data_IF_673082026527
#
_entry.id   IF_673082026527
#
_cell.length_a   1.000
_cell.length_b   1.000
_cell.length_c   1.000
_cell.angle_alpha   90.00
_cell.angle_beta   90.00
_cell.angle_gamma   90.00
#
_symmetry.space_group_name_H-M   'P 1'
#
loop_
_entity.id
_entity.type
_entity.pdbx_description
1 polymer ?
#
# COMPACT_ATOMS: atom_id res chain seq x y z
N UNK A 1 6.77 -32.17 26.02
CA UNK A 1 5.11 -32.52 26.21
C UNK A 1 4.68 -33.17 24.62
N UNK A 2 4.10 -33.95 24.72
CA UNK A 2 4.19 -34.35 23.22
C UNK A 2 3.29 -33.31 22.55
N UNK A 3 3.11 -33.29 21.45
CA UNK A 3 3.06 -32.46 20.27
C UNK A 3 2.25 -33.48 19.50
N UNK A 4 0.88 -33.06 19.47
CA UNK A 4 -0.20 -33.44 17.92
C UNK A 4 -1.24 -34.27 19.03
N UNK A 5 -2.03 -33.60 19.35
CA UNK A 5 -3.35 -33.58 19.79
C UNK A 5 -4.27 -32.94 18.48
N UNK A 6 -5.31 -34.15 18.05
CA UNK A 6 -6.12 -33.87 16.60
C UNK A 6 -7.06 -32.40 17.05
N UNK A 7 -6.98 -31.46 18.28
CA UNK A 7 -7.31 -30.60 18.69
C UNK A 7 -6.73 -29.54 18.34
N UNK A 8 -5.48 -29.23 18.05
CA UNK A 8 -4.89 -28.06 17.61
C UNK A 8 -4.95 -27.52 16.47
N UNK A 9 -5.48 -27.90 15.57
CA UNK A 9 -6.02 -27.99 13.72
C UNK A 9 -7.12 -27.38 14.06
N UNK A 10 -8.31 -27.74 14.59
CA UNK A 10 -9.64 -27.66 14.94
C UNK A 10 -9.81 -26.12 15.59
N UNK A 11 -8.88 -26.24 16.89
CA UNK A 11 -8.81 -24.73 17.38
C UNK A 11 -8.35 -23.93 16.71
N UNK A 12 -7.43 -23.60 15.94
CA UNK A 12 -7.00 -22.65 14.91
C UNK A 12 -8.28 -22.35 13.75
N UNK A 13 -9.05 -23.06 13.35
CA UNK A 13 -9.85 -22.65 12.70
C UNK A 13 -11.48 -22.41 13.65
N UNK A 14 -11.65 -22.88 14.48
CA UNK A 14 -12.62 -22.07 15.22
C UNK A 14 -12.10 -20.75 15.90
N UNK A 15 -10.82 -20.36 15.92
CA UNK A 15 -10.15 -18.99 15.97
C UNK A 15 -10.62 -17.95 14.83
N UNK A 16 -10.44 -18.63 13.75
CA UNK A 16 -10.53 -18.01 12.31
C UNK A 16 -11.97 -18.10 11.68
N UNK A 17 -12.89 -18.68 12.81
CA UNK A 17 -14.60 -18.62 12.32
C UNK A 17 -14.55 -17.38 13.17
N UNK A 18 -14.10 -17.25 14.10
CA UNK A 18 -14.78 -16.16 15.00
C UNK A 18 -14.52 -14.65 14.20
N UNK A 19 -14.07 -14.71 13.32
CA UNK A 19 -13.53 -13.23 12.39
C UNK A 19 -14.59 -12.87 11.62
N UNK A 20 -15.43 -13.60 11.62
CA UNK A 20 -17.02 -13.27 10.99
C UNK A 20 -17.61 -12.14 12.16
N UNK A 21 -17.24 -11.97 13.36
CA UNK A 21 -17.54 -10.63 14.18
C UNK A 21 -17.11 -9.45 12.83
N UNK A 22 -16.21 -9.32 12.48
CA UNK A 22 -15.82 -8.19 11.40
C UNK A 22 -16.67 -7.62 10.55
N UNK A 23 -18.33 -8.65 10.59
CA UNK A 23 -19.15 -8.06 9.31
C UNK A 23 -19.89 -7.49 10.20
N UNK A 24 -20.16 -7.05 11.51
CA UNK A 24 -21.02 -6.22 12.07
C UNK A 24 -20.39 -4.59 12.10
N UNK A 25 -19.10 -4.62 11.10
CA UNK A 25 -18.91 -3.32 10.50
C UNK A 25 -19.12 -3.11 9.58
N UNK A 26 -19.52 -3.53 9.13
CA UNK A 26 -20.66 -3.32 7.56
C UNK A 26 -21.42 -2.09 7.51
N UNK A 27 -21.33 -1.44 6.66
CA UNK A 27 -22.68 0.19 6.31
C UNK A 27 -23.74 -1.18 6.69
N UNK A 28 -24.01 -2.44 5.67
CA UNK A 28 -25.37 -2.59 5.82
C UNK A 28 -24.55 -4.56 5.91
N UNK A 29 -24.99 -4.73 7.51
CA UNK A 29 -24.40 -6.68 7.34
C UNK A 29 -25.39 -7.52 6.57
N UNK A 30 -26.33 -7.12 6.21
CA UNK A 30 -27.26 -7.88 5.35
C UNK A 30 -26.69 -7.98 3.65
N UNK A 31 -26.23 -7.37 3.56
CA UNK A 31 -25.81 -7.01 1.81
C UNK A 31 -24.95 -8.09 1.55
N UNK A 32 -25.59 -9.28 0.59
CA UNK A 32 -24.94 -10.42 0.47
C UNK A 32 -23.31 -10.11 -0.45
N UNK A 33 -23.62 -8.90 -1.70
CA UNK A 33 -22.38 -8.69 -2.01
C UNK A 33 -20.84 -8.20 -0.86
N UNK A 34 -21.62 -6.94 -0.05
CA UNK A 34 -20.54 -7.14 1.44
C UNK A 34 -19.95 -8.28 1.99
N UNK A 35 -20.88 -9.12 2.36
CA UNK A 35 -20.59 -10.20 3.13
C UNK A 35 -19.63 -11.08 2.60
N UNK A 36 -19.83 -11.32 0.88
CA UNK A 36 -19.00 -12.30 -0.11
C UNK A 36 -17.42 -11.48 0.02
N UNK A 37 -17.47 -10.48 -0.79
CA UNK A 37 -16.58 -9.77 -0.42
C UNK A 37 -15.55 -9.62 1.11
N UNK A 38 -16.37 -9.09 1.67
CA UNK A 38 -15.92 -9.24 3.33
C UNK A 38 -15.16 -11.16 3.92
N UNK A 39 -15.43 -12.00 3.11
CA UNK A 39 -15.14 -13.16 3.31
C UNK A 39 -13.78 -13.61 2.75
N UNK A 40 -13.99 -13.06 1.35
CA UNK A 40 -12.67 -12.85 0.78
C UNK A 40 -11.46 -11.86 1.25
N UNK A 41 -11.83 -11.19 1.85
CA UNK A 41 -10.65 -10.20 2.55
C UNK A 41 -10.69 -11.04 3.91
N UNK A 42 -10.93 -12.32 4.63
CA UNK A 42 -10.43 -12.64 5.54
C UNK A 42 -9.55 -13.94 5.03
N UNK A 43 -9.81 -14.52 3.75
CA UNK A 43 -8.87 -15.48 3.08
C UNK A 43 -7.73 -14.63 2.58
N UNK A 44 -8.09 -13.51 2.32
CA UNK A 44 -6.76 -12.66 2.00
C UNK A 44 -6.00 -12.23 2.86
N UNK A 45 -6.36 -11.78 3.97
CA UNK A 45 -5.60 -11.76 5.50
C UNK A 45 -4.85 -12.75 6.01
N UNK A 46 -5.49 -13.91 6.00
CA UNK A 46 -4.46 -15.01 5.62
C UNK A 46 -3.22 -15.38 5.07
N UNK A 47 -3.34 -15.64 3.69
CA UNK A 47 -2.77 -15.41 2.48
C UNK A 47 -1.25 -14.40 3.01
N UNK A 48 -1.81 -12.93 3.13
CA UNK A 48 -0.76 -12.13 3.68
C UNK A 48 -0.03 -12.36 4.95
N UNK A 49 -0.85 -12.75 6.20
CA UNK A 49 -0.33 -12.88 7.10
C UNK A 49 0.62 -14.21 7.61
N UNK A 50 0.26 -15.16 6.08
CA UNK A 50 1.42 -16.56 6.18
C UNK A 50 2.43 -15.94 5.77
N UNK A 51 2.65 -14.89 4.74
CA UNK A 51 4.10 -14.83 3.98
C UNK A 51 4.98 -14.36 4.97
N UNK A 52 4.40 -13.68 6.27
CA UNK A 52 4.95 -12.94 6.88
C UNK A 52 5.18 -13.55 8.39
N UNK A 53 4.40 -14.71 8.65
CA UNK A 53 4.43 -15.35 9.82
C UNK A 53 5.63 -16.67 9.92
N UNK A 54 5.68 -16.90 8.81
CA UNK A 54 7.46 -17.42 8.98
C UNK A 54 8.51 -17.16 8.29
N UNK A 55 8.48 -15.33 8.39
CA UNK A 55 9.75 -15.14 8.24
C UNK A 55 10.46 -15.03 9.28
N UNK A 56 11.97 -15.58 9.17
CA UNK A 56 13.46 -15.52 9.73
C UNK A 56 14.42 -14.45 10.02
N UNK A 57 13.86 -13.76 11.62
CA UNK A 57 14.74 -12.38 11.03
C UNK A 57 16.42 -12.77 11.43
N UNK A 58 16.72 -14.25 11.79
CA UNK A 58 17.71 -14.77 11.64
C UNK A 58 18.51 -14.80 10.52
N UNK A 59 17.69 -14.97 9.26
CA UNK A 59 17.59 -15.29 7.69
C UNK A 59 16.69 -14.89 7.31
N UNK A 60 16.75 -13.33 7.34
CA UNK A 60 16.14 -12.36 6.77
C UNK A 60 15.78 -12.30 4.81
N UNK A 61 14.53 -12.83 4.38
CA UNK A 61 14.20 -12.18 2.74
C UNK A 61 12.79 -11.62 2.89
N UNK A 62 13.09 -10.49 1.85
CA UNK A 62 11.90 -9.84 1.43
C UNK A 62 10.59 -11.11 0.94
N UNK A 63 9.61 -10.89 1.20
CA UNK A 63 8.35 -11.41 1.30
C UNK A 63 6.96 -10.36 0.93
N UNK A 64 6.41 -10.80 -0.06
CA UNK A 64 5.55 -9.94 -0.45
C UNK A 64 4.53 -9.52 0.99
N UNK A 65 4.06 -8.08 1.24
CA UNK A 65 3.29 -7.32 1.48
C UNK A 65 2.14 -7.14 1.24
N UNK A 66 1.73 -6.12 0.39
CA UNK A 66 0.22 -5.75 -0.04
C UNK A 66 1.11 -5.77 -1.26
N UNK A 67 -0.36 -6.49 -2.65
CA UNK A 67 -0.09 -6.42 -3.94
C UNK A 67 -1.31 -6.32 -4.71
N UNK A 68 -1.24 -6.36 -6.05
CA UNK A 68 -2.91 -6.88 -6.86
C UNK A 68 -3.37 -7.96 -6.58
N UNK A 69 -2.51 -8.75 -5.68
CA UNK A 69 -2.92 -10.02 -5.20
C UNK A 69 -3.45 -10.57 -3.58
N UNK A 70 -2.31 -9.68 -3.15
CA UNK A 70 -2.80 -9.48 -1.19
C UNK A 70 -3.20 -8.22 -1.36
N UNK A 71 -4.57 -7.69 -2.10
CA UNK A 71 -5.14 -6.51 -2.46
C UNK A 71 -5.87 -6.00 -1.15
N UNK A 72 -5.22 -5.51 -0.52
CA UNK A 72 -5.75 -4.93 1.24
C UNK A 72 -5.45 -3.43 1.55
N UNK A 73 -5.91 -2.81 2.79
CA UNK A 73 -5.66 -1.68 3.09
C UNK A 73 -5.13 -0.73 2.53
N UNK A 74 -5.78 -0.45 1.52
CA UNK A 74 -5.23 0.47 0.71
C UNK A 74 -4.20 0.82 -0.27
N UNK A 75 -3.88 -0.65 -0.58
CA UNK A 75 -2.68 -0.57 -1.14
C UNK A 75 -2.34 0.20 -2.37
N UNK A 76 -0.82 1.01 -2.75
CA UNK A 76 -0.69 2.12 -3.73
C UNK A 76 -0.49 0.84 -4.79
N UNK A 77 -1.39 1.46 -5.68
CA UNK A 77 -1.28 0.76 -7.60
C UNK A 77 -0.19 0.79 -7.98
N UNK A 78 0.71 1.98 -7.63
CA UNK A 78 2.04 2.23 -8.07
C UNK A 78 3.36 2.02 -7.44
N UNK A 79 3.21 1.29 -6.19
CA UNK A 79 3.83 0.66 -5.30
C UNK A 79 4.21 -0.81 -5.34
N UNK A 80 5.36 -1.21 -5.46
CA UNK A 80 6.06 -2.94 -4.90
C UNK A 80 6.32 -2.83 -3.15
N UNK A 81 5.60 -3.60 -3.14
CA UNK A 81 5.85 -3.75 -1.58
C UNK A 81 6.47 -5.03 -1.10
N UNK A 82 7.79 -5.14 0.17
CA UNK A 82 8.20 -5.80 0.63
C UNK A 82 8.45 -5.62 2.24
N UNK A 83 8.24 -6.95 2.64
CA UNK A 83 8.41 -7.36 4.07
C UNK A 83 10.09 -7.91 4.51
N UNK A 84 10.56 -7.28 5.33
CA UNK A 84 11.61 -8.53 6.07
C UNK A 84 11.46 -8.33 7.66
N UNK A 85 11.63 -9.72 7.87
CA UNK A 85 11.56 -9.51 9.64
C UNK A 85 13.45 -9.46 9.92
N UNK A 86 13.22 -8.95 10.76
CA UNK A 86 15.07 -8.70 11.48
C UNK A 86 14.66 -8.36 13.30
N UNK A 87 15.97 -8.12 13.57
CA UNK A 87 16.48 -8.09 15.24
C UNK A 87 17.37 -7.08 14.95
N UNK A 88 16.39 -6.04 16.08
CA UNK A 88 16.84 -4.65 16.22
C UNK A 88 18.60 -4.61 16.82
N UNK A 89 19.43 -5.60 17.50
CA UNK A 89 20.50 -6.40 17.58
C UNK A 89 21.40 -6.65 16.48
N UNK A 90 20.82 -7.05 15.47
CA UNK A 90 21.33 -7.65 14.53
C UNK A 90 22.50 -6.44 13.54
N UNK A 91 23.23 -6.90 12.65
CA UNK A 91 23.87 -6.25 11.81
C UNK A 91 23.69 -6.69 10.04
N UNK A 92 22.87 -6.15 9.69
CA UNK A 92 22.89 -6.34 7.95
C UNK A 92 22.93 -5.67 6.85
N UNK A 93 22.87 -6.16 5.62
CA UNK A 93 23.52 -6.15 4.48
C UNK A 93 22.37 -6.02 3.37
N UNK A 94 22.32 -4.88 2.99
CA UNK A 94 21.18 -4.48 2.25
C UNK A 94 22.23 -4.22 0.97
N UNK A 95 21.86 -5.12 -0.27
CA UNK A 95 22.69 -4.96 -1.66
C UNK A 95 21.80 -5.32 -2.92
N UNK A 96 22.31 -4.51 -3.95
CA UNK A 96 21.66 -4.93 -5.31
C UNK A 96 22.00 -3.83 -6.37
N UNK A 97 20.83 -3.61 -6.91
CA UNK A 97 20.49 -2.55 -8.10
C UNK A 97 19.40 -1.77 -8.08
N UNK A 98 19.69 -0.07 -8.38
CA UNK A 98 18.36 0.96 -7.89
C UNK A 98 17.49 0.44 -8.67
N UNK A 99 17.57 -0.07 -10.01
CA UNK A 99 16.43 0.12 -11.25
C UNK A 99 16.08 1.46 -11.30
N UNK A 100 15.25 1.96 -11.88
CA UNK A 100 14.88 3.34 -12.93
C UNK A 100 13.48 3.85 -12.15
N UNK A 101 13.03 3.36 -11.06
CA UNK A 101 11.40 3.19 -10.34
C UNK A 101 11.92 4.92 -9.69
N UNK A 102 10.62 5.60 -9.33
CA UNK A 102 10.73 7.57 -8.80
C UNK A 102 11.79 7.44 -7.36
N UNK A 103 11.14 6.31 -6.56
CA UNK A 103 11.94 6.33 -5.31
C UNK A 103 12.17 4.79 -4.80
N UNK A 104 12.84 4.32 -4.15
CA UNK A 104 13.20 3.38 -3.57
C UNK A 104 13.35 3.38 -1.56
N UNK A 105 12.17 3.59 -0.99
CA UNK A 105 12.20 3.91 0.30
C UNK A 105 12.40 2.57 1.16
N UNK A 106 13.08 2.59 2.27
CA UNK A 106 13.07 1.21 3.54
C UNK A 106 13.61 1.68 4.67
N UNK A 107 12.28 1.18 5.32
CA UNK A 107 11.62 2.08 6.38
C UNK A 107 11.83 0.79 7.33
N UNK A 108 12.94 1.14 8.46
CA UNK A 108 13.32 0.86 9.79
C UNK A 108 11.69 0.72 10.92
N UNK A 109 11.22 -0.48 11.31
CA UNK A 109 9.91 -0.09 11.55
C UNK A 109 9.83 -0.82 13.36
N UNK A 110 9.77 -0.33 13.98
CA UNK A 110 9.66 -0.52 15.69
C UNK A 110 8.00 -1.43 15.72
N UNK A 111 7.88 -1.80 14.62
CA UNK A 111 6.55 -2.91 14.59
C UNK A 111 6.06 -3.87 13.34
N UNK A 112 5.28 -3.91 13.37
CA UNK A 112 4.54 -4.20 11.70
C UNK A 112 3.19 -5.08 11.67
N UNK A 113 2.01 -4.67 9.98
CA UNK A 113 0.88 -5.28 10.31
C UNK A 113 1.01 -6.52 10.17
N UNK A 114 2.04 -7.28 10.42
CA UNK A 114 2.10 -9.11 10.22
C UNK A 114 1.39 -9.84 11.98
N UNK A 115 1.29 -11.02 11.66
CA UNK A 115 0.74 -11.88 12.37
C UNK A 115 1.30 -11.57 14.01
N UNK A 116 2.89 -11.67 13.93
CA UNK A 116 3.80 -11.82 14.54
C UNK A 116 4.26 -10.12 15.45
N UNK A 117 3.85 -8.96 15.00
CA UNK A 117 4.37 -7.83 14.99
C UNK A 117 3.20 -7.53 15.86
N UNK A 118 3.10 -6.55 16.54
CA UNK A 118 2.48 -5.34 16.64
C UNK A 118 2.53 -3.74 15.77
N UNK A 119 1.68 -2.58 15.68
CA UNK A 119 1.69 -1.61 15.26
C UNK A 119 2.80 -0.81 15.87
N UNK A 120 3.55 -0.55 15.05
CA UNK A 120 4.40 0.74 16.04
C UNK A 120 5.40 1.63 14.93
N UNK A 121 6.10 2.82 15.93
CA UNK A 121 6.62 3.50 14.67
C UNK A 121 7.72 3.42 13.84
N UNK A 122 7.72 4.14 12.48
CA UNK A 122 8.80 3.69 12.13
C UNK A 122 10.03 4.04 13.01
N UNK A 123 11.18 4.17 12.88
CA UNK A 123 12.51 4.13 13.62
C UNK A 123 13.79 4.41 13.11
N UNK A 124 13.53 4.45 11.51
CA UNK A 124 14.03 4.68 10.77
C UNK A 124 14.05 4.87 9.27
N UNK A 125 14.72 5.66 8.52
CA UNK A 125 13.95 5.72 6.74
C UNK A 125 15.46 5.68 6.39
N UNK A 126 15.73 5.07 4.83
CA UNK A 126 16.29 5.17 4.19
C UNK A 126 16.05 5.25 2.51
N UNK A 127 16.11 6.39 2.10
CA UNK A 127 16.13 6.57 1.16
C UNK A 127 17.12 6.36 0.18
N UNK A 128 17.03 5.39 -0.75
CA UNK A 128 18.16 4.85 -1.35
C UNK A 128 18.97 5.63 -2.72
N UNK A 129 17.63 6.90 -3.11
CA UNK A 129 18.60 7.70 -3.67
C UNK A 129 19.89 8.88 -2.63
N UNK A 130 19.17 8.72 -1.73
CA UNK A 130 20.66 9.45 -0.86
C UNK A 130 21.88 8.74 -0.71
N UNK A 131 21.81 7.10 -0.78
CA UNK A 131 22.98 6.56 -0.87
C UNK A 131 24.21 6.63 -1.87
N UNK A 132 24.83 6.27 -1.72
CA UNK A 132 26.12 5.94 -2.53
C UNK A 132 26.06 4.58 -3.88
N UNK A 133 25.71 5.20 -5.09
CA UNK A 133 25.21 4.33 -6.11
C UNK A 133 26.42 4.33 -7.07
N UNK A 134 26.72 3.27 -7.27
CA UNK A 134 27.65 2.38 -8.10
C UNK A 134 27.60 2.62 -9.60
N UNK A 135 28.25 2.19 -10.48
CA UNK A 135 27.37 1.91 -11.94
C UNK A 135 26.53 1.16 -12.32
N UNK A 136 25.54 1.27 -12.70
CA UNK A 136 24.29 0.99 -12.94
C UNK A 136 23.69 1.11 -11.64
N UNK A 137 24.00 1.54 -11.22
CA UNK A 137 22.75 1.48 -9.99
C UNK A 137 22.60 0.72 -8.69
N UNK A 138 24.27 0.26 -8.95
CA UNK A 138 24.70 -0.75 -7.83
C UNK A 138 24.59 -0.76 -6.48
N UNK A 139 24.65 -0.75 -5.44
CA UNK A 139 24.20 -0.19 -3.95
C UNK A 139 25.20 -1.59 -2.63
N UNK A 140 25.24 -0.72 -1.56
CA UNK A 140 26.14 -1.75 -0.94
C UNK A 140 26.14 -1.30 0.89
N UNK A 141 24.58 -1.27 1.04
CA UNK A 141 24.56 -0.66 2.84
C UNK A 141 24.93 -0.89 3.90
N UNK A 142 25.51 -0.90 4.46
CA UNK A 142 25.57 -1.73 6.45
C UNK A 142 24.16 -1.13 6.96
N UNK A 143 23.19 -1.73 7.91
CA UNK A 143 22.42 -1.44 8.96
C UNK A 143 22.52 -2.00 10.08
N UNK A 144 23.00 -1.28 11.11
CA UNK A 144 23.00 -2.10 12.73
C UNK A 144 24.17 -1.91 12.88
N UNK A 145 24.23 -2.82 14.29
CA UNK A 145 25.83 -2.87 14.56
C UNK A 145 26.56 -1.14 15.39
N UNK A 146 27.86 -1.15 15.35
CA UNK A 146 28.51 -0.35 16.12
C UNK A 146 29.39 0.16 14.11
N UNK A 147 29.27 1.55 13.76
CA UNK A 147 29.95 1.64 12.61
C UNK A 147 31.08 1.22 11.95
N UNK A 148 31.86 -0.17 11.39
CA UNK A 148 32.90 -0.14 11.16
C UNK A 148 34.20 0.62 11.44
N UNK A 149 35.49 0.78 11.83
CA UNK A 149 36.77 1.60 11.78
C UNK A 149 37.23 1.59 10.17
N UNK A 150 37.18 3.07 9.84
CA UNK A 150 37.68 3.20 8.29
C UNK A 150 36.55 2.92 7.23
N UNK A 151 35.45 2.88 7.75
CA UNK A 151 34.19 2.20 6.58
C UNK A 151 34.07 3.64 5.95
N UNK A 152 33.82 3.56 4.62
CA UNK A 152 33.58 4.16 4.00
C UNK A 152 32.35 4.38 3.03
N UNK A 153 31.48 2.95 3.57
CA UNK A 153 30.80 2.71 2.78
C UNK A 153 29.47 3.46 2.72
N UNK A 154 28.05 3.23 2.99
CA UNK A 154 26.99 3.70 3.24
C UNK A 154 26.73 2.74 4.40
N UNK A 155 26.30 3.49 5.90
CA UNK A 155 26.33 2.99 6.94
C UNK A 155 25.17 3.20 7.81
N UNK A 156 23.86 2.89 8.23
CA UNK A 156 23.16 3.14 9.14
C UNK A 156 22.50 2.86 10.33
N UNK A 157 22.65 3.33 11.22
CA UNK A 157 22.45 2.45 12.61
C UNK A 157 21.05 1.88 12.78
N UNK A 158 20.82 1.27 13.13
CA UNK A 158 19.23 0.01 13.92
C UNK A 158 19.33 0.61 14.87
N UNK A 159 17.77 0.49 15.39
CA UNK A 159 17.05 1.11 16.29
C UNK A 159 16.78 -0.56 17.21
N UNK A 160 17.19 -0.71 18.50
CA UNK A 160 16.83 -1.72 18.64
C UNK A 160 15.67 -2.53 19.11
N UNK A 161 14.19 -1.64 18.67
CA UNK A 161 13.09 -1.74 19.17
C UNK A 161 12.75 -2.39 17.65
N UNK A 162 13.77 -2.22 16.33
CA UNK A 162 13.43 -2.55 14.86
C UNK A 162 13.17 -3.75 14.81
N UNK A 163 11.80 -4.62 14.44
CA UNK A 163 11.54 -5.72 13.96
C UNK A 163 11.60 -5.91 12.59
N UNK A 164 11.37 -4.98 11.97
CA UNK A 164 10.94 -5.12 10.12
C UNK A 164 11.41 -3.76 9.28
N UNK A 165 11.21 -4.46 8.28
CA UNK A 165 12.00 -3.72 7.18
C UNK A 165 11.27 -3.72 6.33
N UNK A 166 10.71 -2.78 6.01
CA UNK A 166 9.30 -2.50 4.51
C UNK A 166 10.45 -1.44 3.46
N UNK A 167 9.74 -2.19 2.56
CA UNK A 167 10.32 -1.93 1.12
C UNK A 167 9.28 -1.55 0.73
N UNK A 168 9.14 0.20 -0.24
CA UNK A 168 8.47 0.49 -1.22
C UNK A 168 9.57 1.22 -2.14
N UNK A 169 8.82 0.53 -3.69
CA UNK A 169 9.39 1.02 -4.91
C UNK A 169 8.59 1.62 -5.50
N UNK A 170 8.31 2.85 -5.99
CA UNK A 170 7.50 3.50 -6.65
C UNK A 170 7.69 3.66 -8.37
N UNK A 171 6.86 3.26 -8.64
CA UNK A 171 6.73 3.55 -10.38
C UNK A 171 5.65 4.52 -11.01
N UNK A 172 5.78 5.40 -11.86
CA UNK A 172 4.82 6.20 -12.71
C UNK A 172 4.29 4.90 -13.86
N UNK A 173 5.47 4.69 -14.67
CA UNK A 173 5.16 4.00 -15.70
C UNK A 173 5.21 2.54 -15.32
N UNK A 174 4.34 1.92 -15.36
CA UNK A 174 3.95 0.65 -15.01
C UNK A 174 4.85 -0.48 -16.30
N UNK A 175 5.92 -1.16 -16.01
CA UNK A 175 6.40 -2.13 -16.56
C UNK A 175 7.44 -1.37 -17.21
N UNK A 176 7.62 -0.06 -17.43
CA UNK A 176 9.02 0.55 -18.24
C UNK A 176 10.10 0.59 -17.05
N UNK A 177 11.70 0.64 -17.86
CA UNK A 177 12.58 0.90 -17.20
C UNK A 177 12.95 -1.11 -16.47
N UNK A 178 14.11 -0.55 -15.60
CA UNK A 178 14.48 -1.69 -15.08
C UNK A 178 14.15 -1.51 -13.55
N UNK A 179 13.35 -2.83 -13.09
CA UNK A 179 12.73 -3.06 -11.81
C UNK A 179 14.36 -2.94 -10.64
N UNK A 180 14.10 -2.82 -9.92
CA UNK A 180 14.88 -3.10 -8.71
C UNK A 180 15.36 -4.55 -8.37
N UNK A 181 16.31 -4.79 -7.78
CA UNK A 181 17.12 -5.59 -7.52
C UNK A 181 17.90 -5.97 -5.44
N UNK A 182 17.38 -6.48 -5.03
CA UNK A 182 17.56 -6.00 -3.60
C UNK A 182 18.08 -7.59 -3.05
N UNK A 183 18.74 -7.67 -2.23
CA UNK A 183 19.01 -8.61 -0.99
C UNK A 183 19.18 -8.06 0.50
N UNK A 184 18.85 -9.26 1.28
CA UNK A 184 19.07 -8.66 2.42
C UNK A 184 20.03 -9.60 3.10
N UNK A 185 20.46 -9.71 3.94
CA UNK A 185 21.64 -10.95 4.49
C UNK A 185 22.11 -10.37 6.00
N UNK A 186 21.54 -11.12 7.02
CA UNK A 186 22.20 -10.70 8.06
C UNK A 186 23.79 -11.70 8.43
N UNK A 187 24.74 -10.60 8.83
CA UNK A 187 26.19 -10.58 8.90
C UNK A 187 26.93 -10.67 10.14
N UNK A 188 26.40 -10.54 11.19
CA UNK A 188 26.82 -10.98 12.36
C UNK A 188 26.73 -12.56 12.79
N UNK A 189 25.97 -13.18 12.01
CA UNK A 189 25.73 -14.55 12.51
C UNK A 189 25.70 -15.54 10.86
N UNK A 190 26.41 -16.99 10.98
CA UNK A 190 26.38 -17.56 10.14
C UNK A 190 24.75 -17.75 9.66
N UNK A 191 25.15 -17.91 8.17
CA UNK A 191 23.39 -18.01 7.24
C UNK A 191 22.79 -19.60 7.53
N UNK A 192 23.60 -20.56 8.01
CA UNK A 192 23.17 -22.22 8.23
C UNK A 192 22.16 -21.85 9.73
N UNK A 193 21.33 -22.48 9.96
CA UNK A 193 20.70 -22.89 10.73
C UNK A 193 19.93 -24.17 10.95
N UNK A 194 19.23 -24.58 12.23
CA UNK A 194 18.72 -25.61 12.31
C UNK A 194 16.88 -25.95 11.98
N UNK A 195 16.51 -26.23 11.33
CA UNK A 195 14.74 -26.02 11.19
C UNK A 195 14.20 -25.62 12.50
N UNK A 196 13.23 -25.16 12.05
CA UNK A 196 12.07 -24.39 12.99
C UNK A 196 11.50 -25.29 14.13
N UNK A 197 11.31 -24.61 15.48
CA UNK A 197 11.09 -26.00 16.43
C UNK A 197 9.66 -26.09 16.72
N UNK A 198 9.30 -27.29 16.48
CA UNK A 198 8.10 -27.57 16.16
C UNK A 198 7.20 -26.45 17.70
N UNK A 199 7.44 -26.16 18.44
CA UNK A 199 6.54 -25.20 19.46
C UNK A 199 6.75 -23.97 19.07
N UNK A 200 7.77 -22.99 17.90
CA UNK A 200 7.96 -21.69 17.25
C UNK A 200 6.71 -22.08 16.19
N UNK A 201 6.77 -23.39 15.50
CA UNK A 201 4.81 -23.27 14.43
C UNK A 201 4.14 -23.26 15.21
N UNK A 202 4.00 -23.95 16.16
CA UNK A 202 2.60 -24.04 16.75
C UNK A 202 2.34 -22.17 17.47
N UNK A 203 3.34 -21.43 17.96
CA UNK A 203 2.91 -20.36 18.07
C UNK A 203 2.90 -19.68 17.06
N UNK A 204 3.22 -19.72 16.11
CA UNK A 204 3.24 -19.01 15.38
C UNK A 204 1.94 -19.45 13.69
N UNK A 205 1.20 -20.22 14.07
CA UNK A 205 -0.04 -20.41 13.63
C UNK A 205 -1.20 -20.30 14.34
N UNK A 206 -0.66 -20.20 16.19
CA UNK A 206 -1.69 -19.43 16.99
C UNK A 206 -1.70 -17.79 16.98
N UNK A 207 -1.05 -17.40 16.48
CA UNK A 207 -0.49 -15.95 15.82
C UNK A 207 -1.74 -15.35 14.63
N UNK A 208 -1.21 -16.72 13.79
CA UNK A 208 -1.77 -16.56 12.22
C UNK A 208 -3.43 -16.41 12.41
N UNK A 209 -3.62 -17.89 13.03
CA UNK A 209 -5.27 -17.91 13.36
C UNK A 209 -5.67 -16.69 13.89
N UNK A 210 -5.21 -16.14 14.86
CA UNK A 210 -5.92 -14.88 15.45
C UNK A 210 -5.58 -13.67 14.88
N UNK A 211 -4.63 -13.51 13.71
CA UNK A 211 -4.29 -12.43 12.84
C UNK A 211 -5.40 -11.96 11.67
N UNK A 212 -6.09 -13.09 11.14
CA UNK A 212 -7.11 -12.74 10.46
C UNK A 212 -8.24 -11.62 10.94
N UNK A 213 -8.66 -11.90 11.80
CA UNK A 213 -9.96 -11.20 12.84
C UNK A 213 -9.01 -9.45 12.69
N UNK A 214 -8.10 -9.78 13.52
CA UNK A 214 -6.99 -8.47 13.60
C UNK A 214 -7.03 -7.45 12.35
N UNK A 215 -6.90 -8.29 11.09
CA UNK A 215 -6.09 -7.66 10.46
C UNK A 215 -7.33 -7.12 9.47
N UNK A 216 -8.58 -7.69 9.47
CA UNK A 216 -9.72 -7.42 8.62
C UNK A 216 -10.54 -6.46 9.74
N UNK A 217 -10.77 -6.26 10.96
CA UNK A 217 -11.08 -5.39 11.93
C UNK A 217 -9.85 -4.14 11.66
N UNK A 218 -9.13 -4.13 12.07
CA UNK A 218 -8.17 -2.89 11.09
C UNK A 218 -9.25 -1.99 10.00
N UNK A 219 -8.61 -3.31 9.04
CA UNK A 219 -9.39 -2.30 7.62
C UNK A 219 -11.07 -1.56 7.66
N UNK A 220 -11.85 -2.41 8.14
CA UNK A 220 -13.42 -2.19 8.27
C UNK A 220 -13.17 -1.19 9.22
N UNK A 221 -12.69 -1.18 9.99
CA UNK A 221 -12.64 -0.08 11.28
C UNK A 221 -12.04 1.21 10.68
N UNK A 222 -10.92 1.20 9.77
CA UNK A 222 -10.67 2.55 9.60
C UNK A 222 -11.81 3.48 8.88
N UNK A 223 -12.62 2.81 7.90
CA UNK A 223 -13.73 3.35 6.98
C UNK A 223 -15.04 3.59 8.01
N UNK A 224 -15.17 3.31 8.90
CA UNK A 224 -16.46 3.22 10.35
C UNK A 224 -16.05 4.49 11.35
N UNK A 225 -14.35 4.33 11.41
CA UNK A 225 -13.65 6.22 11.67
C UNK A 225 -13.62 7.11 11.13
N UNK A 226 -13.48 6.91 9.64
CA UNK A 226 -13.95 8.28 9.03
C UNK A 226 -15.21 8.52 9.13
N UNK A 227 -16.62 7.34 8.45
CA UNK A 227 -17.62 8.22 8.65
C UNK A 227 -18.25 8.85 10.15
N UNK A 228 -17.79 8.01 11.13
CA UNK A 228 -17.80 8.73 12.07
C UNK A 228 -17.28 9.93 12.54
N UNK A 229 -16.16 10.09 12.28
CA UNK A 229 -15.56 11.81 12.13
C UNK A 229 -15.78 12.89 11.18
N UNK A 230 -17.19 11.99 10.30
CA UNK A 230 -17.82 12.96 9.53
C UNK A 230 -16.75 13.24 8.22
N UNK A 231 -16.00 12.56 7.70
CA UNK A 231 -15.22 12.82 6.50
C UNK A 231 -15.87 11.70 5.37
N UNK A 232 -17.30 11.63 5.35
CA UNK A 232 -18.45 11.38 4.05
C UNK A 232 -17.88 12.68 3.35
N UNK A 233 -17.84 12.63 1.91
CA UNK A 233 -17.51 14.04 0.49
C UNK A 233 -16.56 15.01 1.28
N UNK A 234 -15.86 14.50 2.21
CA UNK A 234 -14.59 15.42 2.68
C UNK A 234 -13.26 14.69 2.99
N UNK A 235 -12.02 15.27 2.70
CA UNK A 235 -10.85 15.24 3.03
C UNK A 235 -10.39 14.82 4.76
N UNK A 236 -10.06 14.47 5.27
CA UNK A 236 -8.59 14.43 6.53
C UNK A 236 -7.69 14.41 5.92
N UNK A 237 -6.97 15.40 6.90
CA UNK A 237 -5.31 15.59 6.75
C UNK A 237 -4.62 14.64 7.55
N UNK A 238 -3.48 13.68 6.86
CA UNK A 238 -2.90 12.80 7.59
C UNK A 238 -1.41 12.49 7.38
N UNK A 239 -0.61 12.27 8.36
CA UNK A 239 1.04 12.04 8.04
C UNK A 239 1.71 10.53 7.72
N UNK A 240 0.22 9.40 8.75
CA UNK A 240 -0.05 8.47 8.65
C UNK A 240 1.57 7.65 9.98
N UNK A 241 1.99 8.89 9.95
CA UNK A 241 3.47 8.38 11.24
C UNK A 241 2.67 7.75 12.19
N UNK A 242 3.89 6.45 12.22
CA UNK A 242 3.74 5.18 12.98
C UNK A 242 2.59 4.48 12.65
N UNK A 243 2.03 4.37 11.54
CA UNK A 243 1.14 3.52 11.20
C UNK A 243 1.06 2.81 9.65
N UNK A 244 2.31 2.99 9.38
CA UNK A 244 2.95 2.53 8.34
C UNK A 244 2.65 3.68 6.62
N UNK A 245 2.09 4.77 7.36
CA UNK A 245 2.84 5.46 6.14
C UNK A 245 4.21 5.68 5.76
N UNK A 246 4.44 6.40 4.59
CA UNK A 246 5.85 7.11 4.31
C UNK A 246 6.14 8.71 4.97
N UNK A 247 7.11 8.55 6.02
CA UNK A 247 7.72 9.63 6.64
C UNK A 247 7.52 11.14 5.53
N UNK A 248 7.02 11.81 5.72
CA UNK A 248 6.75 13.08 5.19
C UNK A 248 6.05 13.63 4.23
N UNK A 249 5.40 12.40 3.53
CA UNK A 249 4.23 12.13 2.78
C UNK A 249 2.47 13.12 3.25
N UNK A 250 2.22 13.65 2.54
CA UNK A 250 0.65 14.65 2.82
C UNK A 250 -0.14 13.41 2.51
N UNK A 251 -1.07 12.89 3.29
CA UNK A 251 -1.82 11.96 3.40
C UNK A 251 -3.48 13.08 3.09
N UNK A 252 -4.12 12.99 1.84
CA UNK A 252 -6.15 13.29 1.88
C UNK A 252 -6.58 11.89 2.00
N UNK A 253 -7.48 11.92 2.99
CA UNK A 253 -7.94 10.82 2.63
C UNK A 253 -9.66 10.81 3.18
N UNK A 254 -10.57 9.98 2.52
CA UNK A 254 -12.04 10.60 3.02
C UNK A 254 -13.01 9.16 2.24
N UNK A 255 -14.27 9.28 2.55
CA UNK A 255 -15.06 8.78 1.81
C UNK A 255 -15.68 9.88 0.88
N UNK A 256 -15.42 9.05 -0.40
CA UNK A 256 -16.37 9.22 -1.54
C UNK A 256 -18.11 8.34 -1.65
N UNK A 257 -18.93 9.39 -1.44
CA UNK A 257 -20.38 9.05 -1.60
C UNK A 257 -21.42 9.97 -2.86
N UNK A 258 -21.49 9.08 -3.96
CA UNK A 258 -22.52 9.75 -4.80
C UNK A 258 -24.21 8.99 -4.86
N UNK A 259 -25.21 9.95 -5.31
CA UNK A 259 -26.20 9.40 -5.75
C UNK A 259 -26.23 9.16 -6.90
N UNK A 260 -27.42 8.11 -7.71
CA UNK A 260 -27.40 8.17 -9.31
C UNK A 260 -27.24 8.87 -9.98
N UNK A 261 -26.11 8.95 -10.64
CA UNK A 261 -26.63 10.34 -11.88
C UNK A 261 -25.34 11.25 -11.31
N UNK A 262 -24.89 11.25 -10.15
CA UNK A 262 -23.75 12.04 -9.75
C UNK A 262 -22.29 11.95 -10.09
N UNK A 263 -21.53 12.69 -10.19
CA UNK A 263 -20.44 13.11 -9.99
C UNK A 263 -19.75 13.62 -8.92
N UNK A 264 -18.44 13.21 -8.68
CA UNK A 264 -17.55 14.16 -7.81
C UNK A 264 -16.04 14.64 -8.54
N UNK A 265 -15.97 15.89 -8.25
CA UNK A 265 -14.93 16.84 -9.19
C UNK A 265 -13.72 16.57 -7.72
N UNK A 266 -12.41 16.12 -8.09
CA UNK A 266 -11.34 16.34 -7.45
C UNK A 266 -10.66 17.77 -8.14
N UNK A 267 -10.45 19.23 -7.16
CA UNK A 267 -9.57 19.58 -7.67
C UNK A 267 -8.57 20.45 -6.58
N UNK A 268 -7.21 20.29 -7.19
CA UNK A 268 -6.38 20.50 -6.34
C UNK A 268 -5.35 21.23 -7.24
N UNK A 269 -4.70 22.12 -6.50
CA UNK A 269 -3.40 23.11 -7.35
C UNK A 269 -2.02 21.74 -6.82
N UNK A 270 -1.29 21.91 -7.96
CA UNK A 270 0.11 21.17 -7.37
C UNK A 270 0.99 22.13 -6.87
N UNK A 271 1.97 20.92 -6.16
CA UNK A 271 3.11 21.64 -5.09
C UNK A 271 3.93 22.04 -6.25
N UNK A 272 5.04 23.14 -5.93
CA UNK A 272 5.79 23.88 -6.83
C UNK A 272 6.32 22.58 -7.28
N UNK A 273 7.14 21.54 -6.13
CA UNK A 273 8.37 20.68 -6.39
C UNK A 273 7.31 19.08 -5.48
N UNK A 274 7.52 17.92 -6.16
CA UNK A 274 6.74 16.79 -5.66
C UNK A 274 7.86 15.95 -6.77
N UNK A 275 8.11 14.65 -5.43
CA UNK A 275 8.84 13.61 -6.31
C UNK A 275 7.52 12.50 -6.84
N UNK A 276 6.58 12.44 -5.67
CA UNK A 276 5.92 11.76 -6.45
C UNK A 276 4.47 12.18 -5.99
N UNK A 277 3.45 11.37 -6.33
CA UNK A 277 1.78 11.87 -6.12
C UNK A 277 1.07 10.78 -6.89
N UNK A 278 -0.08 10.67 -6.56
CA UNK A 278 -1.15 9.92 -6.76
C UNK A 278 -2.15 10.20 -6.17
N UNK A 279 -3.74 9.61 -6.98
CA UNK A 279 -5.02 9.77 -6.62
C UNK A 279 -5.33 8.29 -6.81
N UNK A 280 -6.34 7.67 -5.71
CA UNK A 280 -6.29 6.40 -5.50
C UNK A 280 -8.08 6.01 -5.06
N UNK A 281 -9.09 5.11 -5.90
CA UNK A 281 -9.91 4.61 -4.90
C UNK A 281 -9.70 3.55 -4.79
N UNK A 282 -10.39 3.41 -3.36
CA UNK A 282 -10.51 2.50 -2.65
C UNK A 282 -12.03 1.87 -2.39
N UNK A 283 -12.49 0.60 -2.38
CA UNK A 283 -13.74 -0.36 -2.14
C UNK A 283 -14.16 0.64 -0.69
N UNK A 284 -15.77 -0.30 0.03
CA UNK A 284 -15.94 0.27 1.18
C UNK A 284 -15.22 -0.57 2.04
N UNK A 285 -14.27 -1.55 1.73
CA UNK A 285 -13.87 -2.54 2.76
C UNK A 285 -12.15 -2.23 3.01
N UNK A 286 -12.19 -0.72 1.77
CA UNK A 286 -10.65 -0.37 2.33
C UNK A 286 -9.57 -0.90 1.51
N UNK A 287 -10.11 -2.06 0.53
CA UNK A 287 -9.35 -2.53 -0.56
C UNK A 287 -9.31 -1.47 -1.93
N UNK A 288 -8.06 -1.47 -2.35
CA UNK A 288 -7.69 -0.49 -3.66
C UNK A 288 -9.08 -1.40 -5.00
N UNK A 289 -9.90 -0.30 -5.58
CA UNK A 289 -10.51 -0.64 -6.25
C UNK A 289 -9.51 -1.48 -7.50
N UNK A 290 -10.09 -2.58 -8.38
CA UNK A 290 -9.03 -3.47 -9.13
C UNK A 290 -8.65 -2.45 -9.77
N UNK A 291 -7.01 -2.06 -9.80
CA UNK A 291 -6.51 -0.83 -10.86
C UNK A 291 -5.85 -1.53 -12.06
N UNK A 292 -5.88 -2.86 -12.16
CA UNK A 292 -5.35 -3.23 -13.75
C UNK A 292 -6.54 -3.26 -14.43
N UNK A 293 -7.76 -3.45 -14.15
CA UNK A 293 -8.96 -3.23 -14.82
C UNK A 293 -9.61 -2.23 -15.11
N UNK A 294 -9.53 -1.46 -14.25
CA UNK A 294 -10.03 -0.04 -13.90
C UNK A 294 -8.79 1.04 -13.95
N UNK A 295 -9.32 2.22 -14.43
CA UNK A 295 -8.70 3.61 -14.22
C UNK A 295 -9.00 3.78 -13.03
N UNK A 296 -8.89 3.00 -11.82
CA UNK A 296 -9.53 3.60 -10.04
C UNK A 296 -8.68 4.00 -9.62
N UNK A 297 -6.67 4.73 -10.59
CA UNK A 297 -6.04 5.43 -9.99
C UNK A 297 -5.48 6.32 -10.80
N UNK A 298 -4.84 7.43 -10.70
CA UNK A 298 -3.97 8.16 -11.05
C UNK A 298 -3.13 8.62 -10.43
N UNK A 299 -1.58 9.09 -11.47
CA UNK A 299 -0.43 9.20 -10.91
C UNK A 299 0.27 10.69 -11.84
N UNK A 300 1.37 11.30 -11.24
CA UNK A 300 2.16 11.68 -11.91
C UNK A 300 2.44 11.96 -13.24
N UNK A 301 2.57 10.50 -13.66
CA UNK A 301 2.97 10.12 -14.88
C UNK A 301 1.91 9.86 -16.03
N UNK A 302 0.37 9.60 -15.61
CA UNK A 302 -0.75 9.47 -16.33
C UNK A 302 -1.44 10.46 -16.05
N UNK A 303 -1.74 11.16 -15.23
CA UNK A 303 -2.65 12.50 -15.28
C UNK A 303 -2.32 13.70 -16.22
N UNK A 304 -3.51 13.94 -16.65
CA UNK A 304 -3.39 15.71 -17.68
C UNK A 304 -3.62 16.38 -16.82
N UNK A 305 -2.49 17.54 -16.69
CA UNK A 305 -2.83 18.69 -15.93
C UNK A 305 -3.74 20.02 -16.87
N UNK A 306 -4.40 20.76 -16.14
CA UNK A 306 -4.95 21.76 -16.83
C UNK A 306 -4.31 22.71 -17.72
N UNK A 307 -4.96 23.61 -18.17
CA UNK A 307 -4.14 24.80 -18.99
C UNK A 307 -3.92 26.03 -17.70
N UNK A 308 -4.17 26.00 -16.66
CA UNK A 308 -4.01 26.61 -15.34
C UNK A 308 -3.30 25.77 -14.26
N UNK A 309 -2.41 24.98 -14.96
CA UNK A 309 -1.39 24.04 -13.80
C UNK A 309 -2.37 23.24 -12.94
N UNK A 310 -3.56 23.27 -12.91
CA UNK A 310 -4.56 23.00 -11.47
C UNK A 310 -4.17 21.09 -11.96
N UNK A 311 -4.53 20.00 -11.00
CA UNK A 311 -4.82 18.32 -11.04
C UNK A 311 -6.22 18.45 -10.87
N UNK A 312 -7.11 18.38 -12.06
CA UNK A 312 -8.93 18.18 -11.70
C UNK A 312 -9.36 16.56 -12.03
N UNK A 313 -9.34 16.48 -11.25
CA UNK A 313 -10.20 14.40 -11.89
C UNK A 313 -11.68 14.30 -11.48
N UNK A 314 -12.11 13.31 -12.13
CA UNK A 314 -13.73 13.26 -12.20
C UNK A 314 -13.71 11.64 -11.33
N UNK A 315 -14.88 11.53 -10.46
CA UNK A 315 -15.64 10.22 -9.66
C UNK A 315 -16.54 9.88 -10.57
N UNK A 316 -16.91 8.78 -11.60
CA UNK A 316 -18.20 8.71 -11.98
C UNK A 316 -18.24 7.43 -12.45
N UNK A 317 -19.45 6.81 -12.43
CA UNK A 317 -20.04 5.92 -12.42
C UNK A 317 -20.00 5.13 -14.15
N UNK A 318 -20.01 6.18 -14.85
CA UNK A 318 -20.11 5.93 -16.63
C UNK A 318 -18.69 7.02 -16.99
N UNK A 319 -17.50 6.31 -18.17
CA UNK A 319 -16.73 7.23 -18.58
C UNK A 319 -17.37 8.80 -19.05
N UNK A 320 -17.10 9.92 -18.93
CA UNK A 320 -17.04 10.89 -19.08
C UNK A 320 -16.21 11.52 -20.41
N UNK A 321 -15.45 10.70 -20.68
CA UNK A 321 -14.62 10.98 -21.88
C UNK A 321 -14.03 12.31 -21.50
N UNK A 322 -12.88 12.01 -20.27
CA UNK A 322 -12.15 12.83 -20.05
C UNK A 322 -10.97 12.37 -19.72
N UNK A 323 -9.88 13.00 -19.66
CA UNK A 323 -8.02 12.63 -19.08
C UNK A 323 -8.38 11.91 -17.81
N UNK A 324 -8.56 12.43 -16.62
CA UNK A 324 -8.17 12.20 -15.38
C UNK A 324 -9.44 11.67 -15.16
N UNK A 325 -10.34 10.87 -15.55
CA UNK A 325 -11.65 9.94 -14.84
C UNK A 325 -10.98 8.81 -14.06
N UNK A 326 -11.84 8.48 -12.76
CA UNK A 326 -11.54 7.35 -11.90
C UNK A 326 -12.56 6.72 -11.87
N UNK A 327 -12.45 5.47 -12.32
CA UNK A 327 -13.35 4.71 -12.12
C UNK A 327 -14.07 3.82 -10.92
N UNK A 328 -14.80 4.13 -10.30
CA UNK A 328 -15.16 3.59 -9.06
C UNK A 328 -15.77 2.00 -8.84
N UNK A 329 -15.63 1.58 -10.67
CA UNK A 329 -16.50 -0.16 -10.39
C UNK A 329 -17.35 -0.48 -10.49
N UNK A 330 -18.17 0.73 -10.53
CA UNK A 330 -19.88 0.62 -10.46
C UNK A 330 -20.25 0.59 -8.91
N UNK A 331 -19.50 1.19 -7.97
CA UNK A 331 -19.50 1.91 -6.64
C UNK A 331 -19.99 3.14 -6.85
N UNK A 332 -21.43 3.34 -5.94
CA UNK A 332 -21.41 4.88 -5.57
C UNK A 332 -20.71 5.43 -3.82
N UNK A 333 -20.52 4.27 -3.59
CA UNK A 333 -19.35 4.93 -2.51
C UNK A 333 -17.98 4.16 -1.97
N UNK A 334 -16.96 4.32 -1.48
CA UNK A 334 -15.59 3.78 -1.30
C UNK A 334 -14.71 4.84 -0.89
N UNK A 335 -13.69 4.48 -0.82
CA UNK A 335 -12.59 5.73 -0.25
C UNK A 335 -11.65 5.98 -1.29
N UNK A 336 -11.28 7.47 -1.39
CA UNK A 336 -10.33 8.36 -1.74
C UNK A 336 -9.45 8.35 -1.19
N UNK A 337 -8.38 7.92 -1.64
CA UNK A 337 -6.74 8.87 -1.43
C UNK A 337 -5.80 9.40 -2.15
N UNK A 338 -5.63 10.73 -1.51
CA UNK A 338 -4.65 11.42 -2.49
C UNK A 338 -3.27 11.22 -1.43
N UNK A 339 -2.24 11.88 -2.31
CA UNK A 339 -0.60 11.93 -1.71
C UNK A 339 0.17 12.72 -2.21
N UNK A 340 0.94 13.61 -1.10
CA UNK A 340 2.01 14.40 -2.14
C UNK A 340 3.54 13.76 -1.82
N UNK A 341 4.30 13.35 -1.94
CA UNK A 341 5.60 12.68 -1.41
C UNK A 341 7.06 13.63 -1.56
N UNK A 342 7.75 14.02 -1.22
CA UNK A 342 8.73 14.98 -0.96
C UNK A 342 8.22 16.14 -1.80
N UNK A 343 6.87 16.35 -0.84
CA UNK A 343 6.55 17.61 -1.58
C UNK A 343 7.19 18.80 -0.91
N UNK A 344 6.95 20.09 -1.55
CA UNK A 344 7.29 21.12 -1.13
C UNK A 344 6.11 21.86 -0.17
N UNK A 345 4.83 21.32 -0.37
CA UNK A 345 3.55 21.46 0.04
C UNK A 345 2.51 20.72 -0.23
N UNK A 346 1.66 20.76 1.10
CA UNK A 346 0.45 19.68 0.87
C UNK A 346 -0.63 20.72 0.49
N UNK A 347 -1.17 21.08 -0.63
CA UNK A 347 -2.49 21.15 -1.45
C UNK A 347 -3.05 20.48 -1.36
N UNK A 348 -4.50 20.65 -0.59
CA UNK A 348 -5.67 20.28 -0.11
C UNK A 348 -6.82 20.70 -1.52
N UNK A 349 -6.98 19.07 -1.71
CA UNK A 349 -7.62 18.90 -2.86
C UNK A 349 -9.49 19.42 -2.23
N UNK A 350 -10.30 20.32 -2.95
CA UNK A 350 -11.84 20.43 -3.10
C UNK A 350 -12.33 19.25 -3.62
N UNK A 351 -13.33 19.37 -2.79
CA UNK A 351 -14.34 17.86 -3.57
C UNK A 351 -15.98 18.89 -4.19
N UNK A 352 -16.28 18.48 -5.35
CA UNK A 352 -17.79 19.09 -5.73
C UNK A 352 -18.47 18.09 -6.45
N UNK A 353 -19.43 17.60 -5.94
CA UNK A 353 -20.70 17.14 -6.30
C UNK A 353 -21.14 18.09 -7.57
N UNK A 354 -21.61 17.10 -8.65
CA UNK A 354 -22.07 17.86 -9.75
C UNK A 354 -22.78 16.69 -10.52
N UNK A 355 -24.06 17.11 -11.51
CA UNK A 355 -24.84 16.23 -12.10
C UNK A 355 -23.85 15.62 -13.03
N UNK A 356 -23.77 14.52 -13.25
CA UNK A 356 -23.07 13.38 -14.76
C UNK A 356 -22.90 14.41 -15.51
N UNK A 357 -24.26 14.66 -16.19
CA UNK A 357 -24.47 15.09 -17.31
C UNK A 357 -24.12 16.46 -17.49
N UNK A 358 -23.16 16.78 -16.79
CA UNK A 358 -22.87 18.38 -16.17
C UNK A 358 -21.48 18.61 -16.07
N UNK A 359 -20.67 17.51 -16.15
CA UNK A 359 -19.39 17.20 -15.59
C UNK A 359 -18.21 18.49 -16.53
N UNK A 360 -18.54 18.50 -17.82
CA UNK A 360 -17.71 19.53 -18.61
C UNK A 360 -17.96 20.83 -18.47
N UNK A 361 -19.31 21.06 -18.09
CA UNK A 361 -19.62 22.70 -17.41
C UNK A 361 -19.02 23.06 -16.64
N UNK A 362 -18.70 22.12 -15.50
CA UNK A 362 -17.41 22.59 -14.54
C UNK A 362 -15.72 22.17 -15.04
N UNK A 363 -15.45 22.06 -15.97
CA UNK A 363 -13.78 21.69 -16.57
C UNK A 363 -13.37 22.59 -17.20
N UNK A 364 -12.36 23.22 -17.21
CA UNK A 364 -11.86 23.88 -18.28
C UNK A 364 -12.22 23.73 -19.31
N UNK A 365 -12.67 24.81 -20.56
CA UNK A 365 -13.42 24.57 -22.05
C UNK A 365 -12.43 23.71 -22.87
N UNK A 366 -11.22 24.15 -22.94
CA UNK A 366 -9.86 23.33 -23.53
C UNK A 366 -9.28 21.63 -22.99
N UNK A 367 -10.36 21.36 -21.90
CA UNK A 367 -10.12 19.43 -21.27
C UNK A 367 -10.28 18.47 -22.74
N UNK A 368 -9.03 17.88 -23.10
CA UNK A 368 -9.62 17.17 -23.93
C UNK A 368 -10.49 16.20 -23.91
N UNK A 369 -11.10 15.67 -24.99
CA UNK A 369 -11.90 14.83 -25.36
C UNK A 369 -11.21 13.36 -25.36
N UNK A 370 -11.19 12.12 -24.38
CA UNK A 370 -11.32 10.81 -24.62
C UNK A 370 -12.13 9.98 -25.00
N UNK A 371 -12.14 9.61 -26.61
CA UNK A 371 -12.72 8.53 -27.28
C UNK A 371 -12.72 7.18 -26.29
N UNK A 372 -14.05 6.48 -26.62
CA UNK A 372 -13.94 5.22 -26.30
C UNK A 372 -12.87 4.08 -26.37
N UNK A 373 -12.51 4.22 -27.76
CA UNK A 373 -11.08 3.32 -28.04
C UNK A 373 -9.59 3.71 -27.60
N UNK A 374 -9.88 5.46 -27.40
CA UNK A 374 -8.31 5.91 -26.37
C UNK A 374 -8.64 5.18 -25.42
N UNK A 375 -9.70 5.11 -24.34
CA UNK A 375 -10.09 4.78 -23.39
C UNK A 375 -9.62 3.28 -23.11
N UNK A 376 -9.86 2.56 -24.37
CA UNK A 376 -9.84 1.02 -24.38
C UNK A 376 -8.42 0.89 -24.10
N UNK A 377 -7.59 1.67 -25.15
CA UNK A 377 -6.32 1.18 -25.36
C UNK A 377 -5.39 1.92 -23.70
N UNK A 378 -5.77 2.92 -23.28
CA UNK A 378 -5.08 3.13 -22.32
C UNK A 378 -5.13 2.21 -21.20
N UNK A 379 -6.78 1.49 -21.14
CA UNK A 379 -6.89 0.27 -20.41
C UNK A 379 -5.56 -0.89 -20.12
N UNK A 380 -5.93 -1.28 -21.51
CA UNK A 380 -5.13 -2.09 -22.16
C UNK A 380 -3.54 -1.91 -21.74
N UNK A 381 -3.12 -0.67 -21.91
CA UNK A 381 -1.92 -0.35 -21.58
C UNK A 381 -1.28 -0.71 -20.07
N UNK A 382 -2.24 -0.02 -19.84
CA UNK A 382 -2.62 -0.07 -17.75
C UNK A 382 -1.82 -1.61 -17.64
N UNK A 383 -2.81 -2.29 -17.95
CA UNK A 383 -2.79 -3.85 -18.47
C UNK A 383 -2.04 -4.86 -18.07
N UNK A 384 -1.37 -4.27 -19.23
CA UNK A 384 0.52 -4.88 -19.69
C UNK A 384 0.91 -4.60 -18.88
N UNK A 385 1.66 -3.29 -18.19
CA UNK A 385 2.35 -2.31 -17.62
C UNK A 385 2.18 -2.91 -16.11
N UNK A 386 1.19 -3.61 -15.94
CA UNK A 386 0.88 -3.78 -14.79
C UNK A 386 1.27 -5.59 -14.50
N UNK A 387 1.08 -6.05 -15.84
CA UNK A 387 1.71 -7.57 -15.73
C UNK A 387 3.13 -7.36 -16.16
N UNK A 388 4.18 -6.55 -16.69
CA UNK A 388 5.72 -6.72 -17.11
C UNK A 388 6.26 -6.35 -15.57
N UNK A 389 5.97 -5.19 -14.55
CA UNK A 389 6.19 -5.56 -13.47
C UNK A 389 6.28 -6.90 -12.25
N UNK A 390 7.57 -6.61 -11.44
CA UNK A 390 7.62 -7.57 -10.71
C UNK A 390 6.99 -7.21 -9.54
N UNK A 391 5.83 -8.23 -9.62
CA UNK A 391 4.83 -8.42 -8.36
C UNK A 391 4.95 -8.49 -6.90
N UNK A 392 6.57 -9.68 -6.81
CA UNK A 392 6.49 -9.74 -5.44
C UNK A 392 8.23 -10.49 -5.91
#
# INVERSE_FOLDING_TARGET
MPISDPSAWRAWLETMAKADSVLDSLADPADPQARAETHRLLFAALATGYQTAFADADRPDFVPSVSSVLNTVGVNPDFIYGAARIDGGGVYRLSGQRGDGVFVFIDLVAGGLGPMEQLGPSVGMIDLDACTLGPDGAFDILVGGERPDGHAGDWFPLDPRAVTIGLRHAYYDWGMGRDLRIAIERVDRPVGGAPMPAAEIVHRLDRLSAFVERYAGFALGYGQQQRAQGFVNRLEYDDWAGRGGVAGQHYYQGIFRLEPGEAMIIDTAMPDQVRYWNVQLNDPLWNTIDWINHQSSLNGGQAVLDSDGRFRAVIAIDDPGVPNWLDPAGRLEGSLMLRWTGASSGPEPLLKIVPAAKIRAHLPSDTPVVTPEQRDEALRRRRRGAQWRRRW
#
